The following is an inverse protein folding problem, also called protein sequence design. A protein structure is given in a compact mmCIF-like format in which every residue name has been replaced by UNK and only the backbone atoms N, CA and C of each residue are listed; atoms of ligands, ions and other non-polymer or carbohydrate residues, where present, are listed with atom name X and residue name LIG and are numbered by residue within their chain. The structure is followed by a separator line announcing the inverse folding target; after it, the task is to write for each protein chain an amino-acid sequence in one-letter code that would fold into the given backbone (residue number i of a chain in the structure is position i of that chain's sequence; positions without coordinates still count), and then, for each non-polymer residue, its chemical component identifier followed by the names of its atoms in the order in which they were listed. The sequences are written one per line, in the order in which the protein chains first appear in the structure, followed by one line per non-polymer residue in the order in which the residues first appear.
data_IF_685626522090
#
_entry.id   IF_685626522090
#
_cell.length_a   1.000
_cell.length_b   1.000
_cell.length_c   1.000
_cell.angle_alpha   90.00
_cell.angle_beta   90.00
_cell.angle_gamma   90.00
#
_symmetry.space_group_name_H-M   'P 1'
#
loop_
_entity.id
_entity.type
_entity.pdbx_description
1 polymer ?
#
# COMPACT_ATOMS: atom_id res chain seq x y z
N UNK A 1 60.92 -34.46 -13.83
CA UNK A 1 61.05 -33.35 -12.97
C UNK A 1 60.25 -32.04 -13.39
N UNK A 2 58.97 -32.15 -13.21
CA UNK A 2 58.14 -31.06 -13.40
C UNK A 2 57.39 -30.44 -12.17
N UNK A 3 57.79 -28.92 -11.35
CA UNK A 3 57.60 -28.85 -10.88
C UNK A 3 55.87 -28.20 -10.83
N UNK A 4 54.34 -28.25 -10.34
CA UNK A 4 53.61 -27.35 -10.11
C UNK A 4 53.26 -26.35 -8.90
N UNK A 5 53.66 -25.14 -9.82
CA UNK A 5 53.40 -24.45 -8.53
C UNK A 5 51.83 -23.80 -8.22
N UNK A 6 51.08 -23.92 -7.42
CA UNK A 6 49.89 -23.74 -6.95
C UNK A 6 49.76 -22.09 -6.66
N UNK A 7 49.12 -21.59 -7.14
CA UNK A 7 48.83 -20.16 -6.83
C UNK A 7 47.61 -19.86 -6.29
N UNK A 8 47.85 -19.87 -4.84
CA UNK A 8 46.62 -19.38 -3.68
C UNK A 8 45.77 -17.69 -4.32
N UNK A 9 44.73 -17.73 -5.03
CA UNK A 9 44.02 -16.49 -4.92
C UNK A 9 43.44 -16.46 -3.79
N UNK A 10 43.78 -15.68 -2.86
CA UNK A 10 43.07 -14.58 -1.87
C UNK A 10 41.92 -13.30 -2.31
N UNK A 11 40.91 -14.46 -2.68
CA UNK A 11 39.81 -13.06 -2.97
C UNK A 11 39.90 -12.13 -1.15
N UNK A 12 40.09 -11.11 -1.77
CA UNK A 12 39.75 -9.85 -0.54
C UNK A 12 38.53 -9.34 -0.98
N UNK A 13 37.62 -9.59 -0.33
CA UNK A 13 35.99 -9.10 0.05
C UNK A 13 35.87 -7.76 0.32
N UNK A 14 36.31 -6.17 -0.17
CA UNK A 14 35.23 -5.51 0.16
C UNK A 14 34.28 -4.97 0.39
N UNK A 15 34.14 -4.85 1.81
CA UNK A 15 32.08 -4.48 2.30
C UNK A 15 32.58 -3.25 1.98
N UNK A 16 31.73 -2.67 1.63
CA UNK A 16 31.44 -1.18 1.07
C UNK A 16 30.33 -1.52 1.68
N UNK A 17 30.36 -0.28 2.62
CA UNK A 17 29.29 0.23 3.44
C UNK A 17 27.99 0.79 2.79
N UNK A 18 26.76 -0.44 2.98
CA UNK A 18 25.97 -0.49 2.15
C UNK A 18 24.93 1.01 3.03
N UNK A 19 24.93 2.27 2.33
CA UNK A 19 24.19 3.37 2.75
C UNK A 19 22.50 2.73 3.27
N UNK A 20 21.73 2.43 3.94
CA UNK A 20 20.70 2.30 4.40
C UNK A 20 20.29 3.13 3.88
N UNK A 21 19.42 2.96 2.51
CA UNK A 21 18.13 3.73 1.83
C UNK A 21 16.99 2.61 2.79
N UNK A 22 16.53 3.36 3.40
CA UNK A 22 15.08 2.70 4.29
C UNK A 22 14.45 4.36 4.20
N UNK A 23 13.06 3.63 4.52
CA UNK A 23 11.68 4.83 5.11
C UNK A 23 12.39 5.21 6.25
N UNK A 24 11.76 6.66 6.71
CA UNK A 24 11.96 6.97 7.67
C UNK A 24 10.39 8.25 7.68
N UNK A 25 9.94 7.16 8.86
CA UNK A 25 8.33 8.16 9.19
C UNK A 25 9.14 8.92 10.39
N UNK A 26 8.91 10.19 10.19
CA UNK A 26 8.80 11.21 11.08
C UNK A 26 7.83 11.64 12.04
N UNK A 27 7.20 11.46 13.17
CA UNK A 27 6.19 11.77 13.97
C UNK A 27 5.94 13.06 14.88
N UNK A 28 4.72 13.73 14.51
CA UNK A 28 4.96 15.06 15.45
C UNK A 28 3.15 14.74 16.35
N UNK A 29 3.88 14.46 17.39
CA UNK A 29 2.76 14.47 18.35
C UNK A 29 2.46 15.62 18.81
N UNK A 30 0.56 15.57 18.86
CA UNK A 30 -0.18 16.73 19.35
C UNK A 30 -0.05 17.08 21.35
N UNK A 31 0.01 18.03 21.30
CA UNK A 31 0.43 18.91 22.55
C UNK A 31 -0.28 17.86 23.46
N UNK A 32 -0.14 17.12 24.71
CA UNK A 32 -0.99 16.36 25.74
C UNK A 32 -1.23 14.76 25.85
N UNK A 33 -0.40 14.47 24.20
CA UNK A 33 -1.10 12.77 24.21
C UNK A 33 0.18 12.06 25.17
N UNK A 34 -0.47 11.19 25.40
CA UNK A 34 0.22 10.04 26.48
C UNK A 34 1.53 9.47 26.16
N UNK A 35 2.71 9.43 26.51
CA UNK A 35 3.70 8.17 25.88
C UNK A 35 3.72 7.00 25.45
N UNK A 36 2.53 6.37 25.70
CA UNK A 36 1.87 5.01 25.03
C UNK A 36 1.31 4.88 23.97
N UNK A 37 0.65 6.33 23.70
CA UNK A 37 0.06 6.54 22.36
C UNK A 37 1.43 7.19 21.20
N UNK A 38 2.21 7.73 22.07
CA UNK A 38 3.18 7.79 20.86
C UNK A 38 4.16 6.71 20.34
N UNK A 39 3.91 5.60 21.11
CA UNK A 39 5.24 4.66 21.36
C UNK A 39 4.41 3.58 20.71
N UNK A 40 2.74 3.15 21.13
CA UNK A 40 2.31 3.03 19.52
C UNK A 40 2.50 3.09 18.33
N UNK A 41 2.08 4.67 18.16
CA UNK A 41 2.15 5.05 16.98
C UNK A 41 4.09 4.48 16.42
N UNK A 42 4.52 5.26 17.04
CA UNK A 42 6.54 4.84 16.73
C UNK A 42 6.43 3.41 16.62
N UNK A 43 5.34 2.29 16.77
CA UNK A 43 5.87 0.96 16.53
C UNK A 43 5.41 0.55 15.38
N UNK A 44 4.14 1.14 15.10
CA UNK A 44 3.43 1.32 13.58
C UNK A 44 4.04 1.94 12.45
N UNK A 45 5.12 3.09 12.83
CA UNK A 45 5.65 4.00 12.01
C UNK A 45 7.05 2.70 11.73
N UNK A 46 7.32 1.83 12.99
CA UNK A 46 8.68 0.82 12.53
C UNK A 46 8.29 -0.12 11.91
N UNK A 47 6.97 -0.63 12.32
CA UNK A 47 6.41 -1.85 11.27
C UNK A 47 6.93 -1.27 9.65
N UNK A 48 6.53 0.08 9.37
CA UNK A 48 6.66 0.23 7.80
C UNK A 48 7.89 0.77 7.32
N UNK A 49 8.65 1.03 8.19
CA UNK A 49 10.15 1.64 8.19
C UNK A 49 11.03 0.21 7.86
N UNK A 50 10.46 -1.03 8.54
CA UNK A 50 10.99 -2.27 8.07
C UNK A 50 10.70 -3.37 7.32
N UNK A 51 9.54 -2.57 6.26
CA UNK A 51 9.10 -3.60 5.18
C UNK A 51 9.33 -2.78 4.09
N UNK A 52 9.39 -1.27 3.88
CA UNK A 52 9.76 -0.21 2.65
C UNK A 52 11.58 0.23 2.95
N UNK A 53 11.85 -0.01 1.65
CA UNK A 53 13.15 0.38 1.65
C UNK A 53 13.27 1.81 0.65
N UNK A 54 12.19 2.88 0.39
CA UNK A 54 12.59 3.69 -0.64
C UNK A 54 13.34 4.92 0.49
N UNK A 55 14.92 6.02 0.04
CA UNK A 55 15.13 6.97 0.87
C UNK A 55 14.15 8.14 0.72
N UNK A 56 13.18 7.80 1.21
CA UNK A 56 12.00 8.58 1.83
C UNK A 56 11.65 9.36 3.35
N UNK A 57 11.60 11.05 3.51
CA UNK A 57 10.86 10.90 5.03
C UNK A 57 9.65 11.45 4.86
N UNK A 58 8.63 10.59 5.23
CA UNK A 58 7.29 10.84 6.15
C UNK A 58 7.03 11.46 6.50
N UNK A 59 6.51 12.68 7.20
CA UNK A 59 6.13 13.36 8.10
C UNK A 59 4.66 13.57 8.62
N UNK A 60 4.18 13.10 9.47
CA UNK A 60 2.96 12.70 10.13
C UNK A 60 2.84 13.40 11.79
N UNK A 61 1.78 14.06 11.61
CA UNK A 61 0.92 15.07 12.82
C UNK A 61 0.28 13.59 13.18
N UNK A 62 0.27 13.38 14.56
CA UNK A 62 -0.61 12.77 15.57
C UNK A 62 -1.18 13.23 16.64
N UNK A 63 -2.48 12.76 16.48
CA UNK A 63 -2.83 13.60 17.25
C UNK A 63 -4.06 12.47 18.28
N UNK A 64 -4.72 12.31 19.49
CA UNK A 64 -5.35 11.40 20.35
C UNK A 64 -6.90 12.30 21.00
N UNK A 65 -7.80 12.40 20.31
CA UNK A 65 -9.27 13.39 20.89
C UNK A 65 -10.62 12.32 20.55
N UNK A 66 -11.14 12.97 20.98
CA UNK A 66 -12.60 11.99 20.69
C UNK A 66 -13.10 12.76 19.24
N UNK A 67 -13.57 10.73 18.76
CA UNK A 67 -14.26 11.11 17.56
C UNK A 67 -15.77 10.54 17.26
N UNK A 68 -16.02 10.67 16.12
CA UNK A 68 -17.46 10.40 15.74
C UNK A 68 -17.47 8.74 16.51
N UNK A 69 -18.71 8.42 16.51
CA UNK A 69 -19.07 7.07 17.16
C UNK A 69 -18.38 6.04 15.87
N UNK A 70 -17.88 5.12 17.05
CA UNK A 70 -17.34 3.90 16.13
C UNK A 70 -16.05 4.12 15.36
N UNK A 71 -15.45 5.08 15.10
CA UNK A 71 -14.53 6.05 14.68
C UNK A 71 -13.01 5.09 15.04
N UNK A 72 -12.18 4.57 15.34
CA UNK A 72 -11.16 4.01 16.04
C UNK A 72 -10.16 4.97 15.99
N UNK A 73 -10.16 5.24 14.16
CA UNK A 73 -8.89 6.19 13.75
C UNK A 73 -9.10 6.88 12.36
N UNK A 74 -8.63 8.06 12.19
CA UNK A 74 -8.64 8.54 11.12
C UNK A 74 -7.38 8.88 10.39
N UNK A 75 -7.48 8.64 9.20
CA UNK A 75 -6.00 9.79 8.73
C UNK A 75 -6.29 10.59 7.92
N UNK A 76 -6.32 11.81 7.59
CA UNK A 76 -6.51 12.94 6.55
C UNK A 76 -4.58 12.83 5.67
N UNK A 77 -4.60 12.96 4.37
CA UNK A 77 -3.18 12.81 3.64
C UNK A 77 -3.16 14.13 3.39
N UNK A 78 -1.86 14.96 2.70
CA UNK A 78 -1.96 16.11 2.12
C UNK A 78 -1.56 15.31 0.48
N UNK A 79 -1.90 16.00 -0.22
CA UNK A 79 -1.98 15.45 -1.74
C UNK A 79 -1.43 16.63 -2.92
N UNK A 80 -1.11 16.20 -3.95
CA UNK A 80 -0.74 17.22 -5.01
C UNK A 80 -1.39 16.41 -6.24
N UNK A 81 -1.23 17.42 -7.37
CA UNK A 81 -1.38 17.54 -8.78
C UNK A 81 -0.37 16.80 -8.98
N UNK A 82 -0.38 15.82 -10.19
CA UNK A 82 0.72 15.05 -10.95
C UNK A 82 -0.28 14.48 -12.10
N UNK A 83 0.22 14.72 -13.49
CA UNK A 83 0.38 14.78 -14.32
C UNK A 83 0.28 12.94 -14.19
N UNK A 84 -0.74 12.14 -14.82
CA UNK A 84 -1.04 10.91 -15.29
C UNK A 84 0.22 10.16 -15.69
N UNK A 85 0.45 10.63 -17.33
CA UNK A 85 1.96 10.74 -18.21
C UNK A 85 3.12 10.71 -17.09
N UNK A 86 3.65 11.58 -16.44
CA UNK A 86 4.41 11.98 -15.56
C UNK A 86 4.54 11.00 -14.40
N UNK A 87 3.29 10.40 -13.43
CA UNK A 87 3.06 9.28 -12.67
C UNK A 87 4.08 8.41 -13.26
N UNK A 88 3.04 7.25 -14.38
CA UNK A 88 3.46 6.63 -15.18
C UNK A 88 5.06 6.36 -15.45
N UNK A 89 5.56 7.73 -15.98
CA UNK A 89 6.68 7.63 -15.85
C UNK A 89 7.87 7.39 -15.19
N UNK A 90 7.41 7.82 -13.85
CA UNK A 90 8.13 8.05 -12.61
C UNK A 90 7.83 6.40 -12.25
N UNK A 91 6.64 5.41 -11.78
CA UNK A 91 6.97 4.14 -11.97
C UNK A 91 7.57 3.52 -12.76
N UNK A 92 7.55 3.46 -13.93
CA UNK A 92 8.48 2.91 -15.09
C UNK A 92 9.81 3.31 -15.16
N UNK A 93 10.60 4.45 -14.34
CA UNK A 93 12.27 4.84 -13.67
C UNK A 93 12.29 4.10 -12.33
N UNK A 94 10.93 3.49 -11.28
CA UNK A 94 11.19 3.33 -10.36
C UNK A 94 11.07 1.76 -10.11
N UNK A 95 11.15 0.88 -11.03
CA UNK A 95 10.91 -0.68 -11.36
C UNK A 95 12.29 -1.26 -10.47
N UNK A 96 11.73 -1.85 -9.57
CA UNK A 96 12.87 -2.60 -8.42
C UNK A 96 12.40 -3.73 -8.40
N UNK A 97 11.57 -4.08 -8.32
CA UNK A 97 10.65 -5.81 -8.53
C UNK A 97 10.58 -6.38 -9.88
N UNK A 98 9.77 -7.72 -9.62
CA UNK A 98 9.32 -8.33 -10.80
C UNK A 98 7.63 -7.98 -10.85
N UNK A 99 7.18 -7.43 -9.77
CA UNK A 99 5.55 -6.80 -9.47
C UNK A 99 5.72 -5.70 -10.42
N UNK A 100 6.73 -4.69 -9.89
CA UNK A 100 6.82 -3.27 -10.49
C UNK A 100 6.36 -3.66 -11.99
N UNK A 101 7.81 -3.93 -12.83
CA UNK A 101 7.96 -4.61 -14.17
C UNK A 101 6.40 -4.95 -14.75
N UNK A 102 5.26 -6.26 -14.04
CA UNK A 102 4.30 -6.62 -14.35
C UNK A 102 3.41 -5.13 -14.26
N UNK A 103 3.16 -4.58 -13.58
CA UNK A 103 2.58 -3.26 -12.64
C UNK A 103 2.37 -2.54 -13.97
N UNK A 104 3.77 -1.60 -14.23
CA UNK A 104 4.37 -0.71 -15.21
C UNK A 104 3.66 -0.98 -16.63
N UNK A 105 3.68 -2.22 -16.61
CA UNK A 105 3.68 -2.85 -18.78
C UNK A 105 2.39 -3.60 -18.54
N UNK A 106 1.49 -3.14 -17.50
CA UNK A 106 0.04 -3.32 -17.69
C UNK A 106 -0.54 -2.06 -17.53
N UNK A 107 0.09 -1.02 -17.58
CA UNK A 107 -0.73 0.83 -16.93
C UNK A 107 -1.80 0.58 -17.47
N UNK A 108 -2.92 1.41 -17.87
CA UNK A 108 -3.97 2.11 -18.21
C UNK A 108 -3.00 2.57 -19.75
N UNK A 109 -3.50 2.20 -20.60
CA UNK A 109 -2.86 3.22 -21.88
C UNK A 109 -2.92 4.86 -21.73
N UNK A 110 -2.12 5.38 -22.45
CA UNK A 110 -2.08 6.88 -22.44
C UNK A 110 -2.97 7.61 -23.36
N UNK A 111 -3.76 8.38 -23.35
CA UNK A 111 -4.26 9.15 -24.72
C UNK A 111 -3.06 10.03 -25.07
N UNK A 112 -3.64 10.95 -26.18
CA UNK A 112 -2.67 11.49 -26.59
C UNK A 112 -2.19 12.76 -25.52
N UNK A 113 -2.75 13.20 -24.94
CA UNK A 113 -2.74 14.21 -24.22
C UNK A 113 -2.29 13.65 -23.03
N UNK A 114 -1.96 12.44 -22.39
CA UNK A 114 -1.33 11.70 -21.38
C UNK A 114 -2.35 11.86 -20.07
N UNK A 115 -3.97 11.53 -20.58
CA UNK A 115 -4.64 11.00 -19.38
C UNK A 115 -4.58 9.59 -19.55
N UNK A 116 -5.62 8.93 -19.17
CA UNK A 116 -6.33 7.24 -19.31
C UNK A 116 -8.00 7.91 -19.18
N UNK A 117 -8.38 6.20 -20.41
CA UNK A 117 -9.66 5.97 -20.23
C UNK A 117 -10.60 5.07 -19.06
N UNK A 118 -10.96 5.20 -18.80
CA UNK A 118 -11.74 4.36 -17.50
C UNK A 118 -13.68 4.52 -17.07
N UNK A 119 -13.95 3.41 -16.57
CA UNK A 119 -15.31 3.70 -16.25
C UNK A 119 -15.51 4.68 -15.19
N UNK A 120 -16.64 5.21 -15.31
CA UNK A 120 -16.86 6.13 -13.98
C UNK A 120 -18.24 6.27 -14.29
N UNK A 121 -19.08 6.81 -12.82
CA UNK A 121 -20.30 7.69 -12.60
C UNK A 121 -20.26 8.77 -13.96
N UNK A 122 -21.36 8.64 -14.80
CA UNK A 122 -21.57 9.65 -15.77
C UNK A 122 -21.85 11.28 -15.08
N UNK A 123 -20.54 11.72 -15.31
CA UNK A 123 -20.20 12.94 -15.38
C UNK A 123 -21.66 13.87 -14.65
N UNK A 124 -21.49 13.91 -13.20
CA UNK A 124 -23.09 14.06 -12.78
C UNK A 124 -23.41 15.33 -12.41
N UNK A 125 -24.38 16.10 -13.74
CA UNK A 125 -25.36 16.85 -13.28
C UNK A 125 -27.03 16.07 -13.10
N UNK A 126 -26.56 15.66 -11.54
CA UNK A 126 -28.00 15.44 -10.93
C UNK A 126 -28.09 13.84 -10.42
N UNK A 127 -27.39 13.72 -9.25
CA UNK A 127 -27.58 12.18 -8.96
C UNK A 127 -27.17 11.05 -9.46
N UNK A 128 -26.70 10.96 -10.82
CA UNK A 128 -26.79 9.79 -11.90
C UNK A 128 -25.89 8.56 -11.52
N UNK A 129 -26.70 7.23 -11.06
CA UNK A 129 -25.70 6.28 -10.57
C UNK A 129 -25.43 5.56 -12.08
N UNK A 130 -25.51 6.03 -12.89
CA UNK A 130 -25.21 5.24 -14.16
C UNK A 130 -23.49 4.83 -14.61
N UNK A 131 -22.84 4.39 -15.06
CA UNK A 131 -21.76 4.21 -15.23
C UNK A 131 -21.28 4.31 -16.64
N UNK A 132 -20.30 5.18 -17.06
CA UNK A 132 -19.66 5.42 -18.34
C UNK A 132 -18.23 5.24 -18.74
N UNK A 133 -17.97 4.95 -19.89
CA UNK A 133 -16.77 5.20 -20.38
C UNK A 133 -16.33 6.67 -20.20
N UNK A 134 -15.23 7.50 -19.46
CA UNK A 134 -14.88 8.36 -19.42
C UNK A 134 -13.49 8.54 -20.58
N UNK A 135 -13.19 9.10 -21.42
CA UNK A 135 -12.69 9.48 -22.41
C UNK A 135 -12.49 10.41 -23.13
N UNK A 136 -12.87 11.94 -22.16
CA UNK A 136 -13.09 12.87 -23.02
C UNK A 136 -11.12 13.97 -22.61
N UNK A 137 -10.79 13.23 -22.11
CA UNK A 137 -9.62 13.97 -21.27
C UNK A 137 -9.88 15.19 -20.85
N UNK A 138 -10.38 15.03 -19.64
CA UNK A 138 -10.66 16.40 -18.88
C UNK A 138 -9.50 16.40 -17.78
N UNK A 139 -9.86 17.29 -16.38
CA UNK A 139 -9.11 17.36 -15.76
C UNK A 139 -8.99 16.03 -14.50
N UNK A 140 -9.69 15.11 -14.44
CA UNK A 140 -10.22 14.12 -13.79
C UNK A 140 -9.47 12.42 -14.65
N UNK A 141 -9.26 12.48 -15.70
CA UNK A 141 -8.77 11.40 -16.88
C UNK A 141 -6.81 12.14 -16.55
N UNK A 142 -6.62 13.10 -16.74
CA UNK A 142 -5.31 13.67 -17.03
C UNK A 142 -4.40 13.96 -15.65
N UNK A 143 -4.96 13.92 -14.27
CA UNK A 143 -4.63 14.62 -12.85
C UNK A 143 -4.81 13.76 -11.89
N UNK A 144 -4.01 12.93 -11.44
CA UNK A 144 -3.79 12.44 -10.05
C UNK A 144 -3.94 13.24 -8.64
N UNK A 145 -4.68 12.95 -8.20
CA UNK A 145 -4.64 13.54 -6.42
C UNK A 145 -3.61 12.98 -5.68
N UNK A 146 -2.30 12.85 -5.71
CA UNK A 146 -1.62 11.98 -5.43
C UNK A 146 -1.09 12.22 -3.85
N UNK A 147 -0.57 11.44 -2.85
CA UNK A 147 -0.17 11.69 -1.91
C UNK A 147 1.33 12.13 -2.01
N UNK A 148 1.66 13.11 -1.28
CA UNK A 148 2.79 13.55 -1.46
C UNK A 148 3.71 12.39 -0.79
N UNK A 149 3.35 11.44 0.34
CA UNK A 149 4.47 10.56 0.86
C UNK A 149 4.57 9.59 -1.02
N UNK A 150 3.43 9.01 -1.13
CA UNK A 150 3.69 8.40 -2.23
C UNK A 150 4.33 9.39 -3.84
N UNK A 151 4.38 10.27 -3.70
CA UNK A 151 4.63 11.32 -4.67
C UNK A 151 6.32 11.17 -4.50
N UNK A 152 7.23 11.16 -2.75
CA UNK A 152 8.52 11.26 -2.30
C UNK A 152 8.76 9.75 -2.91
N UNK A 153 8.38 8.59 -2.60
CA UNK A 153 8.69 7.37 -2.95
C UNK A 153 8.99 7.48 -4.43
N UNK A 154 8.38 7.42 -5.66
CA UNK A 154 8.41 7.72 -6.84
C UNK A 154 9.31 8.53 -7.55
N UNK A 155 9.63 9.71 -7.08
CA UNK A 155 10.83 10.73 -6.98
C UNK A 155 9.89 12.17 -7.97
N UNK A 156 8.86 12.48 -7.49
CA UNK A 156 8.20 13.40 -8.12
C UNK A 156 7.81 14.40 -6.88
N UNK A 157 8.27 13.93 -5.28
CA UNK A 157 8.63 15.61 -4.58
C UNK A 157 9.94 15.06 -4.13
N UNK A 158 10.64 15.74 -3.64
CA UNK A 158 11.83 15.52 -2.83
C UNK A 158 12.01 15.08 -1.37
N UNK A 159 12.47 13.66 -1.34
CA UNK A 159 12.39 12.58 -0.65
C UNK A 159 12.43 13.42 1.04
N UNK A 160 12.85 14.30 1.23
CA UNK A 160 13.37 15.01 2.11
C UNK A 160 12.37 16.34 2.81
N UNK A 161 11.80 16.50 1.55
CA UNK A 161 10.34 17.55 1.88
C UNK A 161 9.75 17.50 3.39
N UNK A 162 10.30 18.71 3.98
CA UNK A 162 9.93 19.26 5.72
C UNK A 162 7.97 19.33 5.74
N UNK A 163 7.23 19.48 4.77
CA UNK A 163 6.23 19.55 5.16
C UNK A 163 5.44 18.11 5.38
N UNK A 164 4.27 18.56 6.07
CA UNK A 164 3.16 16.78 6.87
C UNK A 164 2.79 16.17 5.69
N UNK A 165 3.09 15.26 5.08
CA UNK A 165 2.39 14.63 4.29
C UNK A 165 1.12 13.65 4.97
N UNK A 166 1.01 13.66 5.97
CA UNK A 166 -0.61 13.43 6.75
C UNK A 166 -0.70 13.49 8.01
N UNK A 167 -1.83 13.66 8.46
CA UNK A 167 -2.44 13.91 9.97
C UNK A 167 -3.08 12.58 10.34
N UNK A 168 -3.26 12.12 11.57
CA UNK A 168 -3.57 10.69 11.96
C UNK A 168 -4.48 11.60 13.34
N UNK A 169 -5.43 11.26 13.73
CA UNK A 169 -6.23 11.49 14.99
C UNK A 169 -6.76 9.71 15.44
N UNK A 170 -6.77 9.38 16.49
CA UNK A 170 -7.03 8.14 17.09
C UNK A 170 -8.01 8.59 18.63
N UNK A 171 -8.89 7.40 18.41
CA UNK A 171 -10.01 8.06 19.08
C UNK A 171 -9.95 7.55 20.55
N UNK A 172 -10.17 8.59 21.95
CA UNK A 172 -9.97 8.57 22.98
C UNK A 172 -11.32 7.41 23.98
N UNK A 173 -12.29 7.30 22.84
CA UNK A 173 -13.39 6.28 23.66
C UNK A 173 -13.30 5.21 23.33
N UNK A 174 -11.95 4.66 22.94
CA UNK A 174 -11.66 2.95 23.36
C UNK A 174 -10.90 2.73 24.28
N UNK A 175 -11.05 1.46 24.86
CA UNK A 175 -9.60 0.70 25.29
C UNK A 175 -8.70 0.43 24.32
N UNK A 176 -7.69 0.97 24.69
CA UNK A 176 -6.57 0.53 23.54
C UNK A 176 -5.46 -0.52 24.30
N UNK A 177 -5.01 -1.26 23.76
CA UNK A 177 -3.18 -1.86 23.55
C UNK A 177 -2.16 -1.45 22.72
N UNK A 178 -1.78 -0.47 23.28
CA UNK A 178 0.06 0.13 23.13
C UNK A 178 0.76 -0.74 22.63
N UNK A 179 0.85 -1.97 22.82
CA UNK A 179 1.73 -2.73 22.63
C UNK A 179 1.40 -4.50 22.32
N UNK A 180 1.44 -4.99 20.85
CA UNK A 180 0.69 -5.90 20.33
C UNK A 180 2.16 -7.30 19.96
N UNK A 181 3.04 -6.72 20.84
CA UNK A 181 3.95 -7.80 20.53
C UNK A 181 4.12 -8.76 21.10
N UNK A 182 2.69 -9.22 22.30
CA UNK A 182 2.84 -10.46 23.44
C UNK A 182 0.95 -10.67 22.91
N UNK A 183 0.80 -10.48 21.83
CA UNK A 183 -0.91 -10.43 21.53
C UNK A 183 -1.72 -8.98 21.56
N UNK A 184 -2.81 -9.19 22.09
CA UNK A 184 -3.61 -8.36 22.17
C UNK A 184 -4.82 -8.14 23.54
N UNK A 185 -4.87 -7.74 24.81
CA UNK A 185 -6.06 -8.58 25.88
C UNK A 185 -7.21 -8.56 25.51
N UNK A 186 -7.79 -9.46 26.08
CA UNK A 186 -9.23 -9.36 25.99
C UNK A 186 -9.70 -8.15 26.14
N UNK A 187 -11.05 -7.50 25.55
CA UNK A 187 -11.46 -6.04 25.16
C UNK A 187 -10.58 -5.14 25.43
N UNK A 188 -9.54 -4.71 24.85
CA UNK A 188 -8.73 -4.08 24.23
C UNK A 188 -8.59 -4.25 22.78
N UNK A 189 -8.50 -2.83 22.14
CA UNK A 189 -8.27 -2.87 20.63
C UNK A 189 -6.93 -2.47 21.05
N UNK A 190 -6.56 -3.38 19.25
CA UNK A 190 -4.88 -3.09 18.78
C UNK A 190 -4.63 -1.87 18.78
N UNK A 191 -4.14 -1.02 19.48
CA UNK A 191 -3.16 0.19 19.12
C UNK A 191 -2.44 0.16 17.70
N UNK A 192 -1.51 -0.71 17.76
CA UNK A 192 -0.62 -0.72 16.74
C UNK A 192 -0.95 -1.29 15.83
N UNK A 193 -1.74 -2.15 15.67
CA UNK A 193 -2.41 -2.12 13.80
C UNK A 193 -3.47 -1.32 13.33
N UNK A 194 -4.34 -0.93 13.89
CA UNK A 194 -4.79 0.34 13.44
C UNK A 194 -4.29 1.48 12.88
N UNK A 195 -2.82 1.88 14.00
CA UNK A 195 -1.80 2.48 13.34
C UNK A 195 -1.31 2.35 12.46
N UNK A 196 -0.66 0.86 12.06
CA UNK A 196 -0.17 0.35 10.47
C UNK A 196 -1.09 0.71 9.73
N UNK A 197 -2.84 0.62 10.00
CA UNK A 197 -3.80 1.12 8.94
C UNK A 197 -3.69 2.37 8.49
N UNK A 198 -4.08 3.34 9.32
CA UNK A 198 -3.92 4.46 8.96
C UNK A 198 -2.44 5.46 8.32
N UNK A 199 -1.26 4.62 8.94
CA UNK A 199 0.10 5.28 7.95
C UNK A 199 0.12 4.62 6.62
N UNK A 200 -0.96 3.40 6.24
CA UNK A 200 -1.21 2.57 5.04
C UNK A 200 -1.81 3.60 4.05
N UNK A 201 -2.84 4.81 4.76
CA UNK A 201 -3.28 5.65 4.33
C UNK A 201 -2.56 6.80 4.04
N UNK A 202 -2.09 7.57 4.60
CA UNK A 202 -0.84 8.40 4.83
C UNK A 202 0.34 7.87 3.75
N UNK A 203 0.69 6.48 3.35
CA UNK A 203 1.32 5.90 2.36
C UNK A 203 0.87 5.89 0.94
N UNK A 204 -0.69 6.02 0.84
CA UNK A 204 -1.13 6.44 -0.15
C UNK A 204 -2.01 5.07 -0.64
N UNK A 205 -2.58 4.52 0.26
CA UNK A 205 -3.63 3.79 -0.32
C UNK A 205 -5.08 3.98 -0.02
N UNK A 206 -5.24 5.27 -0.81
CA UNK A 206 -6.16 6.19 -1.08
C UNK A 206 -6.99 6.18 -2.50
N UNK A 207 -8.33 6.15 -2.63
CA UNK A 207 -9.26 5.66 -3.53
C UNK A 207 -9.82 7.17 -3.80
N UNK A 208 -10.15 7.63 -5.19
CA UNK A 208 -10.37 8.78 -5.70
C UNK A 208 -12.31 8.39 -5.95
N UNK A 209 -12.01 7.05 -5.78
CA UNK A 209 -13.67 6.65 -5.59
C UNK A 209 -14.81 6.57 -4.55
N UNK A 210 -14.09 7.12 -3.20
CA UNK A 210 -14.74 7.46 -2.34
C UNK A 210 -15.35 9.33 -2.79
N UNK A 211 -14.33 9.84 -3.20
CA UNK A 211 -14.57 11.09 -3.92
C UNK A 211 -16.23 11.12 -5.03
N UNK A 212 -16.18 9.78 -6.01
CA UNK A 212 -17.17 9.73 -6.93
C UNK A 212 -18.09 9.46 -6.12
N UNK A 213 -18.12 8.33 -4.89
CA UNK A 213 -19.23 8.18 -3.90
C UNK A 213 -20.30 9.40 -3.31
N UNK A 214 -19.13 10.27 -2.94
CA UNK A 214 -19.94 11.43 -2.39
C UNK A 214 -20.53 12.63 -3.36
N UNK A 215 -19.65 12.68 -4.80
CA UNK A 215 -20.39 13.45 -5.56
C UNK A 215 -21.79 13.07 -6.19
N UNK A 216 -21.44 11.50 -6.17
CA UNK A 216 -23.65 11.16 -6.54
C UNK A 216 -24.37 11.90 -5.28
N UNK A 217 -23.85 11.78 -4.40
CA UNK A 217 -25.30 11.99 -3.24
C UNK A 217 -25.12 13.61 -3.30
N UNK A 218 -24.03 14.46 -3.81
CA UNK A 218 -24.10 15.95 -3.76
C UNK A 218 -24.00 16.95 -4.85
N UNK A 219 -24.72 15.51 -5.92
CA UNK A 219 -24.74 16.41 -7.86
C UNK A 219 -23.32 17.08 -7.94
N UNK A 220 -22.10 16.40 -7.57
CA UNK A 220 -21.03 17.12 -8.32
C UNK A 220 -20.51 16.61 -9.29
N UNK A 221 -20.15 17.69 -10.28
CA UNK A 221 -19.47 17.77 -11.21
C UNK A 221 -17.81 17.31 -11.20
N UNK A 222 -17.15 16.49 -11.59
CA UNK A 222 -16.03 15.99 -11.44
C UNK A 222 -14.59 16.44 -12.69
N UNK A 223 -15.68 16.20 -13.60
CA UNK A 223 -14.30 16.72 -14.64
C UNK A 223 -12.97 17.67 -14.69
N UNK A 224 -13.53 18.62 -14.44
CA UNK A 224 -12.09 19.69 -14.42
C UNK A 224 -11.05 19.58 -12.77
N UNK A 225 -11.79 18.15 -11.77
CA UNK A 225 -10.88 17.99 -11.00
C UNK A 225 -10.05 17.02 -11.00
N UNK A 226 -8.56 16.73 -10.25
CA UNK A 226 -8.57 15.70 -9.91
C UNK A 226 -8.98 14.82 -8.85
N UNK A 227 -9.13 13.29 -9.15
CA UNK A 227 -10.02 12.81 -7.97
C UNK A 227 -9.12 12.12 -7.95
N UNK A 228 -9.06 11.13 -8.79
CA UNK A 228 -8.26 9.67 -8.89
C UNK A 228 -6.92 9.71 -8.27
N UNK A 229 -6.38 8.33 -7.48
CA UNK A 229 -5.05 8.18 -7.04
C UNK A 229 -3.86 7.68 -7.60
N UNK A 230 -3.04 7.01 -7.13
CA UNK A 230 -2.14 6.17 -7.86
C UNK A 230 -2.86 4.80 -7.33
N UNK A 231 -3.22 4.56 -6.27
CA UNK A 231 -4.06 3.03 -5.96
C UNK A 231 -5.27 2.78 -7.03
N UNK A 232 -5.89 3.93 -7.71
CA UNK A 232 -6.65 3.20 -8.38
C UNK A 232 -6.17 3.42 -10.26
N UNK A 233 -5.32 3.28 -10.29
CA UNK A 233 -4.92 2.68 -11.55
C UNK A 233 -4.72 1.40 -11.70
N UNK A 234 -4.79 0.95 -10.78
CA UNK A 234 -4.82 -0.95 -10.33
C UNK A 234 -5.98 -1.07 -9.69
N UNK A 235 -7.14 -0.54 -10.21
CA UNK A 235 -8.83 -1.49 -10.26
C UNK A 235 -9.09 -1.23 -11.17
N UNK A 236 -9.58 -2.84 -11.44
CA UNK A 236 -10.09 -3.02 -12.41
C UNK A 236 -11.59 -3.82 -11.96
N UNK A 237 -12.43 -3.71 -13.15
CA UNK A 237 -14.13 -4.74 -13.27
C UNK A 237 -13.97 -6.05 -13.88
N UNK A 238 -12.78 -6.04 -15.03
CA UNK A 238 -12.58 -6.72 -15.82
C UNK A 238 -11.40 -7.09 -16.93
N UNK A 239 -11.15 -7.86 -17.63
CA UNK A 239 -9.77 -7.78 -18.30
C UNK A 239 -10.25 -6.35 -19.22
N UNK A 240 -8.54 -5.67 -18.93
CA UNK A 240 -8.58 -4.50 -19.61
C UNK A 240 -9.75 -3.64 -19.85
N UNK A 241 -10.42 -3.35 -18.26
CA UNK A 241 -11.26 -2.16 -18.14
C UNK A 241 -11.24 -2.24 -16.42
N UNK A 242 -10.21 -1.29 -16.90
CA UNK A 242 -10.46 0.16 -15.92
C UNK A 242 -11.89 0.56 -15.38
N UNK A 243 -11.85 0.68 -13.93
CA UNK A 243 -13.39 0.97 -13.52
C UNK A 243 -13.01 1.75 -11.91
N UNK A 244 -13.09 2.83 -12.26
CA UNK A 244 -13.02 3.84 -11.24
C UNK A 244 -14.76 4.27 -10.57
N UNK A 245 -16.02 3.58 -10.98
CA UNK A 245 -16.84 4.03 -10.50
C UNK A 245 -17.36 3.41 -8.92
N UNK A 246 -18.09 4.20 -8.50
CA UNK A 246 -18.96 4.04 -6.92
C UNK A 246 -19.60 2.99 -7.26
N UNK A 247 -19.95 1.83 -6.39
CA UNK A 247 -20.96 0.63 -6.28
C UNK A 247 -20.52 -0.30 -7.44
N UNK A 248 -19.56 -0.27 -8.47
CA UNK A 248 -19.32 -1.41 -9.34
C UNK A 248 -17.92 -2.25 -7.99
N UNK A 249 -18.18 -3.70 -9.00
CA UNK A 249 -17.51 -5.13 -7.65
C UNK A 249 -16.36 -4.51 -8.70
N UNK A 250 -14.91 -3.91 -8.05
CA UNK A 250 -13.76 -4.00 -8.50
C UNK A 250 -12.71 -5.07 -7.90
N UNK A 251 -11.39 -4.90 -8.56
CA UNK A 251 -10.40 -5.39 -7.58
C UNK A 251 -8.77 -5.08 -8.55
N UNK A 252 -7.90 -5.09 -7.24
CA UNK A 252 -6.78 -5.01 -7.83
C UNK A 252 -6.28 -6.31 -8.64
N UNK A 253 -5.30 -5.45 -9.41
CA UNK A 253 -4.83 -6.63 -10.44
C UNK A 253 -3.43 -5.16 -10.80
N UNK A 254 -2.26 -6.00 -10.97
CA UNK A 254 -1.26 -5.58 -11.74
C UNK A 254 -0.97 -6.07 -13.06
N UNK A 255 -1.99 -6.49 -13.89
CA UNK A 255 -1.74 -7.62 -15.30
C UNK A 255 -2.84 -6.97 -16.02
N UNK A 256 -3.14 -5.57 -15.64
CA UNK A 256 -4.04 -5.10 -16.71
C UNK A 256 -5.37 -5.75 -16.54
N UNK A 257 -6.05 -6.08 -15.50
CA UNK A 257 -6.92 -6.75 -15.13
C UNK A 257 -7.49 -8.41 -15.46
N UNK A 258 -6.52 -8.69 -15.65
CA UNK A 258 -6.58 -10.49 -16.24
C UNK A 258 -6.64 -11.26 -14.72
N UNK A 259 -5.82 -10.58 -13.53
CA UNK A 259 -6.08 -11.63 -12.27
C UNK A 259 -6.54 -11.07 -11.54
N UNK A 260 -7.77 -11.18 -10.68
CA UNK A 260 -8.09 -10.92 -9.46
C UNK A 260 -7.14 -10.95 -7.88
N UNK A 261 -6.58 -10.33 -7.54
CA UNK A 261 -5.43 -10.28 -6.54
C UNK A 261 -6.11 -10.19 -5.33
N UNK A 262 -7.64 -9.14 -5.39
CA UNK A 262 -8.32 -8.97 -3.79
C UNK A 262 -9.36 -7.81 -4.70
N UNK A 263 -10.73 -7.95 -3.70
CA UNK A 263 -11.59 -7.34 -4.04
C UNK A 263 -11.33 -6.16 -3.52
N UNK A 264 -11.91 -4.76 -3.86
CA UNK A 264 -11.75 -3.30 -2.97
C UNK A 264 -13.13 -2.96 -2.51
N UNK A 265 -13.34 -2.32 -1.51
CA UNK A 265 -14.60 -1.91 -1.21
C UNK A 265 -15.32 -0.79 -2.65
N UNK A 266 -16.31 -0.57 -2.60
CA UNK A 266 -17.39 0.26 -3.72
C UNK A 266 -17.56 1.36 -2.99
N UNK A 267 -17.59 1.65 -1.85
CA UNK A 267 -17.85 3.40 -1.73
C UNK A 267 -19.19 2.95 -0.62
N UNK A 268 -19.02 3.94 0.64
CA UNK A 268 -20.07 3.85 1.53
C UNK A 268 -21.68 4.50 1.43
N UNK A 269 -22.08 5.38 0.05
CA UNK A 269 -22.91 5.24 -0.25
C UNK A 269 -23.51 4.65 -0.99
N UNK A 270 -23.25 4.63 -1.91
CA UNK A 270 -23.88 3.76 -3.26
C UNK A 270 -23.23 3.01 -3.65
N UNK A 271 -22.03 2.04 -2.83
CA UNK A 271 -21.70 1.16 -3.11
C UNK A 271 -22.11 -0.03 -1.69
N UNK A 272 -20.63 -0.56 -1.05
CA UNK A 272 -21.09 -2.05 -0.21
C UNK A 272 -20.46 -1.35 1.01
N UNK A 273 -21.11 -0.13 1.51
CA UNK A 273 -21.27 0.45 2.62
C UNK A 273 -20.01 1.11 3.43
N UNK A 274 -19.02 0.63 2.40
CA UNK A 274 -17.33 0.93 3.18
C UNK A 274 -17.01 1.66 2.05
N UNK A 275 -16.17 2.80 2.46
CA UNK A 275 -14.97 3.21 1.79
C UNK A 275 -14.28 2.62 0.79
N UNK A 276 -14.29 2.97 -0.48
CA UNK A 276 -13.76 2.47 -1.52
C UNK A 276 -11.99 2.54 -1.86
N UNK A 277 -11.39 3.49 -0.64
CA UNK A 277 -10.40 3.80 0.07
C UNK A 277 -9.47 2.13 0.82
N UNK A 278 -9.96 0.94 0.88
CA UNK A 278 -9.84 0.24 1.31
C UNK A 278 -10.03 -1.60 0.53
N UNK A 279 -9.69 -2.57 1.28
CA UNK A 279 -10.23 -3.50 0.82
C UNK A 279 -11.22 -4.35 0.86
N UNK A 280 -11.98 -5.17 0.47
CA UNK A 280 -13.57 -5.61 0.65
C UNK A 280 -13.45 -6.21 1.92
N UNK A 281 -14.23 -6.05 3.17
CA UNK A 281 -14.76 -5.92 4.32
C UNK A 281 -15.04 -7.55 4.39
N UNK A 282 -14.36 -7.79 5.49
CA UNK A 282 -14.91 -9.58 6.07
C UNK A 282 -14.85 -10.42 5.06
N UNK A 283 -13.06 -10.32 3.98
CA UNK A 283 -12.47 -10.96 3.27
C UNK A 283 -11.05 -11.70 3.97
N UNK A 284 -10.24 -11.13 5.08
CA UNK A 284 -9.79 -11.63 5.94
C UNK A 284 -8.28 -11.22 4.42
N UNK A 285 -8.49 -9.80 3.48
CA UNK A 285 -7.37 -9.47 2.51
C UNK A 285 -6.14 -8.62 3.16
N UNK A 286 -6.16 -8.29 3.93
CA UNK A 286 -5.15 -7.24 4.72
C UNK A 286 -5.84 -6.58 5.53
N UNK A 287 -4.62 -5.45 6.09
CA UNK A 287 -4.37 -4.91 7.31
C UNK A 287 -5.59 -3.75 6.65
N UNK A 288 -5.22 -2.95 5.18
CA UNK A 288 -6.17 -2.41 4.76
C UNK A 288 -7.83 -2.54 4.59
N UNK A 289 -8.18 -3.77 5.78
CA UNK A 289 -9.29 -3.93 5.88
C UNK A 289 -9.98 -2.54 6.59
N UNK A 290 -11.63 -2.30 6.24
CA UNK A 290 -12.49 -1.18 6.25
C UNK A 290 -12.57 -1.65 8.48
N UNK A 291 -12.54 -2.67 8.70
CA UNK A 291 -12.60 -3.17 9.81
C UNK A 291 -12.23 -3.68 10.68
N UNK A 292 -11.59 -3.26 11.56
CA UNK A 292 -10.22 -3.54 12.37
C UNK A 292 -10.83 -5.05 13.27
N UNK A 293 -9.84 -5.78 13.41
CA UNK A 293 -10.23 -7.19 14.06
C UNK A 293 -11.14 -6.71 15.87
N UNK A 294 -11.62 -7.47 15.95
CA UNK A 294 -12.47 -7.44 17.12
C UNK A 294 -11.68 -7.35 18.17
N UNK A 295 -11.74 -6.08 19.20
CA UNK A 295 -11.18 -6.10 20.59
C UNK A 295 -10.27 -7.64 20.92
N UNK A 296 -9.18 -8.05 21.69
CA UNK A 296 -8.41 -8.68 21.85
C UNK A 296 -7.65 -9.46 20.94
N UNK A 297 -8.10 -9.09 19.79
CA UNK A 297 -7.24 -9.99 18.38
C UNK A 297 -6.47 -9.06 17.34
N UNK A 298 -5.23 -9.16 17.14
CA UNK A 298 -3.99 -8.36 16.43
C UNK A 298 -4.61 -8.68 15.27
N UNK A 299 -4.22 -6.99 14.21
CA UNK A 299 -4.62 -6.36 12.94
C UNK A 299 -3.57 -7.48 12.12
N UNK A 300 -3.35 -7.58 11.50
CA UNK A 300 -1.88 -8.47 10.17
C UNK A 300 -2.00 -7.39 9.08
N UNK A 301 -1.17 -7.28 8.27
CA UNK A 301 -1.05 -6.96 7.43
C UNK A 301 -0.10 -8.12 6.39
N UNK A 302 -1.03 -8.32 5.55
CA UNK A 302 -0.91 -9.22 4.12
C UNK A 302 0.30 -9.24 3.38
N UNK A 303 0.55 -9.87 1.84
CA UNK A 303 1.09 -10.05 0.94
C UNK A 303 0.33 -9.35 -0.23
N UNK A 304 -0.73 -9.22 0.12
CA UNK A 304 -1.59 -8.23 -0.48
C UNK A 304 -1.19 -7.09 -0.08
N UNK A 305 -1.46 -6.34 0.74
CA UNK A 305 -1.09 -5.27 1.18
C UNK A 305 -0.06 -4.65 1.06
N UNK A 306 1.38 -5.53 1.34
CA UNK A 306 2.46 -5.16 0.18
C UNK A 306 2.68 -4.95 -0.86
N UNK A 307 2.34 -5.85 -1.79
CA UNK A 307 2.04 -5.72 -3.35
C UNK A 307 1.22 -4.62 -3.72
N UNK A 308 0.29 -3.82 -2.90
CA UNK A 308 -0.58 -2.91 -3.02
C UNK A 308 0.96 -1.38 -3.00
N UNK A 309 1.14 -1.37 -1.80
CA UNK A 309 2.10 -0.15 -1.54
C UNK A 309 3.53 -0.49 -3.15
N UNK A 310 3.62 -1.70 -3.36
CA UNK A 310 4.88 -1.74 -4.10
C UNK A 310 4.61 -1.62 -5.48
N UNK A 311 2.97 -1.43 -5.90
CA UNK A 311 2.58 -1.25 -7.36
C UNK A 311 2.77 0.18 -7.53
N UNK A 312 2.24 0.93 -6.10
CA UNK A 312 2.05 2.28 -6.33
C UNK A 312 3.30 3.20 -6.12
N UNK A 313 4.49 2.56 -5.82
CA UNK A 313 5.76 3.07 -5.72
C UNK A 313 6.34 3.20 -4.78
N UNK A 314 6.23 1.90 -3.77
CA UNK A 314 7.27 2.00 -2.39
C UNK A 314 7.77 0.77 -2.60
N UNK A 315 8.96 0.69 -2.52
CA UNK A 315 10.52 -0.60 -2.41
C UNK A 315 10.16 -1.55 -1.23
N UNK A 316 9.20 -3.18 -1.52
CA UNK A 316 9.23 -3.79 -0.71
C UNK A 316 10.83 -4.34 -0.41
N UNK A 317 11.03 -4.33 0.64
CA UNK A 317 12.67 -5.13 1.65
C UNK A 317 12.34 -5.88 1.42
N UNK A 318 12.68 -6.97 0.52
CA UNK A 318 12.55 -8.27 0.22
C UNK A 318 13.65 -9.25 1.37
N UNK A 319 13.08 -9.17 2.38
CA UNK A 319 14.36 -10.35 3.86
C UNK A 319 14.29 -11.44 3.16
N UNK A 320 15.68 -11.76 2.97
CA UNK A 320 16.15 -12.89 1.92
C UNK A 320 15.98 -14.34 2.75
N UNK A 321 14.85 -14.91 2.41
CA UNK A 321 14.14 -16.22 3.52
C UNK A 321 15.34 -16.94 3.96
N UNK A 322 16.07 -16.94 4.56
CA UNK A 322 17.20 -18.10 4.21
C UNK A 322 16.70 -19.57 3.96
N UNK A 323 17.38 -19.65 2.60
CA UNK A 323 17.34 -20.98 1.95
C UNK A 323 17.16 -22.31 2.85
N UNK A 324 15.82 -23.21 2.78
CA UNK A 324 16.08 -23.92 3.58
C UNK A 324 17.62 -24.64 3.59
N UNK A 325 18.52 -24.51 4.71
CA UNK A 325 19.68 -25.12 4.40
C UNK A 325 19.60 -26.73 3.53
N UNK A 326 19.85 -27.20 2.36
CA UNK A 326 19.81 -28.17 1.63
C UNK A 326 20.98 -29.08 2.66
N UNK A 327 21.10 -28.71 3.57
CA UNK A 327 22.46 -29.75 4.47
C UNK A 327 21.62 -30.98 4.92
N UNK A 328 20.13 -30.83 5.46
CA UNK A 328 19.63 -32.29 5.81
C UNK A 328 19.22 -33.23 4.40
N UNK A 329 18.83 -32.67 3.72
CA UNK A 329 18.53 -33.45 2.14
C UNK A 329 19.53 -34.59 2.10
N UNK A 330 20.68 -34.71 2.29
CA UNK A 330 21.72 -35.93 1.59
C UNK A 330 22.08 -36.52 2.78
N UNK A 331 21.63 -36.67 4.19
CA UNK A 331 21.85 -37.72 5.14
C UNK A 331 21.03 -38.76 5.32
N UNK A 332 19.75 -38.79 4.22
CA UNK A 332 19.09 -39.54 4.44
C UNK A 332 18.73 -40.91 3.44
N UNK A 333 20.23 -40.75 2.19
CA UNK A 333 19.83 -41.22 1.20
C UNK A 333 20.88 -42.79 1.05
N UNK A 334 21.70 -42.94 1.95
CA UNK A 334 23.00 -43.08 2.03
C UNK A 334 23.14 -44.61 2.94
N UNK A 335 21.93 -45.18 3.92
CA UNK A 335 22.45 -46.22 4.47
C UNK A 335 21.51 -47.51 4.11
N UNK A 336 21.61 -48.28 2.80
CA UNK A 336 20.68 -49.31 2.26
C UNK A 336 20.99 -50.25 1.57
N UNK A 337 22.55 -50.15 1.25
CA UNK A 337 22.98 -51.66 0.61
C UNK A 337 24.26 -52.40 1.10
N UNK A 338 24.70 -52.89 2.02
CA UNK A 338 24.97 -53.60 2.07
C UNK A 338 24.01 -55.11 2.94
N UNK A 339 23.91 -55.98 1.90
CA UNK A 339 23.80 -57.76 3.00
C UNK A 339 22.65 -58.34 1.98
N UNK A 340 23.89 -59.33 1.20
CA UNK A 340 22.71 -60.79 0.59
C UNK A 340 24.04 -61.30 -0.25
N UNK A 341 24.99 -62.53 0.43
CA UNK A 341 25.02 -63.61 -0.29
C UNK A 341 26.33 -64.18 0.46
N UNK A 342 25.54 -65.36 1.08
CA UNK A 342 25.63 -66.88 1.33
C UNK A 342 24.53 -67.72 1.45
N UNK A 343 24.31 -68.38 0.31
CA UNK A 343 24.71 -69.67 0.02
C UNK A 343 24.76 -70.22 -1.48
#
# INVERSE_FOLDING_TARGET
MKLKYLTRFTCLSTLLPVSSFALNINLTPAAGMSQDSIDGFQRAANYWQSVLSDNATVNIDIDFRTLDPGVLGQAGSTTQAIGVDAYFAALGADITSASDLNAVANLPALTLNGGINFLTQVNSEGNSTAVSLDSDDSGNNRVLNLNTANAKAVGLRPANDLASDASITFSDRFAWDYDNSDGVGPGLQDFVGVAVHEIGHALGFNSGVDTVDFAIANSADLEDFRVFTGLDMFRYSADGVNDLAAGTVSYFSIDGGATNLGLFSTGSTYGDGQQASHWRDNLGLGIMDPTANPAGNVNTVSQLDLLAFDTIGWDITIQAVPEPSSSILLLGAGLGFVLRRKR
#
